data_IF_606412431488
#
_entry.id   IF_606412431488
#
_cell.length_a   1.000
_cell.length_b   1.000
_cell.length_c   1.000
_cell.angle_alpha   90.00
_cell.angle_beta   90.00
_cell.angle_gamma   90.00
#
_symmetry.space_group_name_H-M   'P 1'
#
loop_
_entity.id
_entity.type
_entity.pdbx_description
1 polymer ?
#
# COMPACT_ATOMS: atom_id res chain seq x y z
N UNK A 1 -9.28 -11.09 12.75
CA UNK A 1 -8.07 -10.89 12.51
C UNK A 1 -6.86 -10.03 13.46
N UNK A 2 -6.45 -10.19 13.66
CA UNK A 2 -5.24 -9.04 14.01
C UNK A 2 -5.31 -7.91 13.43
N UNK A 3 -4.67 -6.72 14.31
CA UNK A 3 -4.58 -5.51 13.76
C UNK A 3 -2.79 -5.54 13.29
N UNK A 4 -2.47 -5.02 12.25
CA UNK A 4 -1.17 -5.16 12.00
C UNK A 4 -0.76 -4.07 12.21
N UNK A 5 0.58 -4.70 12.91
CA UNK A 5 1.61 -4.52 13.84
C UNK A 5 2.96 -3.07 12.99
N UNK A 6 2.31 -2.68 12.45
CA UNK A 6 3.43 -1.41 11.80
C UNK A 6 4.60 -0.84 12.77
N UNK A 7 5.08 -1.58 14.19
CA UNK A 7 5.56 -0.61 14.54
C UNK A 7 7.44 -0.50 13.93
N UNK A 8 7.75 -1.95 13.41
CA UNK A 8 9.02 -1.70 12.89
C UNK A 8 8.36 -1.01 11.24
N UNK A 9 7.87 -0.62 10.68
CA UNK A 9 7.28 -0.26 9.43
C UNK A 9 7.57 1.04 9.76
N UNK A 10 6.84 1.74 10.94
CA UNK A 10 7.05 3.15 11.55
C UNK A 10 8.88 3.62 11.74
N UNK A 11 9.40 2.48 12.70
CA UNK A 11 10.38 2.52 12.80
C UNK A 11 11.68 2.69 11.95
N UNK A 12 11.53 2.19 10.41
CA UNK A 12 11.91 2.05 9.48
C UNK A 12 11.92 3.62 8.63
N UNK A 13 10.66 3.91 8.75
CA UNK A 13 10.54 4.79 7.98
C UNK A 13 9.12 5.96 8.86
N UNK A 14 10.30 6.84 8.96
CA UNK A 14 9.10 7.60 10.54
C UNK A 14 8.25 8.25 9.25
N UNK A 15 8.12 8.99 8.21
CA UNK A 15 7.31 9.25 7.52
C UNK A 15 6.18 9.00 6.97
N UNK A 16 5.74 7.42 7.25
CA UNK A 16 4.78 6.64 7.29
C UNK A 16 3.60 6.59 8.59
N UNK A 17 4.24 7.52 9.66
CA UNK A 17 3.36 7.74 10.81
C UNK A 17 1.95 8.18 10.26
N UNK A 18 2.28 8.83 9.14
CA UNK A 18 1.04 9.62 8.57
C UNK A 18 -0.23 8.90 8.24
N UNK A 19 0.38 7.75 8.03
CA UNK A 19 -1.31 6.70 7.68
C UNK A 19 -2.15 6.59 8.69
N UNK A 20 -2.17 6.06 10.01
CA UNK A 20 -2.50 6.55 11.00
C UNK A 20 -3.58 8.08 10.94
N UNK A 21 -3.12 8.57 10.91
CA UNK A 21 -3.99 9.80 10.31
C UNK A 21 -5.10 10.56 9.76
N UNK A 22 -4.64 9.20 8.89
CA UNK A 22 -5.90 9.27 7.50
C UNK A 22 -6.43 8.58 7.93
N UNK A 23 -6.66 7.43 8.32
CA UNK A 23 -7.15 5.96 7.90
C UNK A 23 -8.67 5.91 8.33
N UNK A 24 -8.87 4.94 7.25
CA UNK A 24 -9.97 5.69 6.82
C UNK A 24 -10.81 6.16 5.99
N UNK A 25 -10.15 6.49 4.71
CA UNK A 25 -9.81 7.60 4.30
C UNK A 25 -9.54 7.09 2.61
N UNK A 26 -10.09 7.74 1.82
CA UNK A 26 -9.40 7.30 0.23
C UNK A 26 -8.35 7.16 -0.04
N UNK A 27 -7.88 8.56 1.03
CA UNK A 27 -6.50 9.01 0.90
C UNK A 27 -5.43 8.45 0.94
N UNK A 28 -5.34 7.71 2.62
CA UNK A 28 -4.77 6.47 3.29
C UNK A 28 -4.55 5.45 2.27
N UNK A 29 -6.13 4.91 1.44
CA UNK A 29 -5.50 3.76 0.71
C UNK A 29 -5.02 4.08 -0.69
N UNK A 30 -4.87 5.38 -1.14
CA UNK A 30 -4.26 5.78 -2.00
C UNK A 30 -2.51 5.84 -2.11
N UNK A 31 -2.59 6.57 -0.60
CA UNK A 31 -1.27 6.16 0.12
C UNK A 31 -0.58 4.93 0.06
N UNK A 32 -1.01 3.81 0.91
CA UNK A 32 -0.33 3.14 0.93
C UNK A 32 -0.13 1.91 -0.65
N UNK A 33 -1.27 2.03 -1.32
CA UNK A 33 -0.96 1.59 -2.78
C UNK A 33 0.37 2.20 -3.30
N UNK A 34 0.48 3.54 -3.41
CA UNK A 34 1.80 4.67 -4.22
C UNK A 34 2.65 3.85 -3.58
N UNK A 35 3.15 3.34 -2.41
CA UNK A 35 4.00 2.59 -1.46
C UNK A 35 4.71 1.86 -1.94
N UNK A 36 3.47 0.90 -2.69
CA UNK A 36 3.66 -0.78 -2.86
C UNK A 36 4.10 -0.26 -4.23
N UNK A 37 3.78 0.54 -5.01
CA UNK A 37 4.26 0.59 -6.21
C UNK A 37 5.13 1.98 -6.99
N UNK A 38 5.42 2.73 -6.02
CA UNK A 38 6.83 3.29 -5.92
C UNK A 38 8.08 2.80 -5.90
N UNK A 39 8.53 2.81 -7.30
CA UNK A 39 9.53 1.75 -7.42
C UNK A 39 10.38 2.86 -8.01
N UNK A 40 10.38 4.41 -8.12
CA UNK A 40 10.90 5.83 -8.77
C UNK A 40 12.21 5.34 -9.10
N UNK A 41 11.92 5.47 -9.91
CA UNK A 41 14.05 5.46 -10.27
C UNK A 41 14.85 4.06 -10.55
N UNK A 42 14.10 3.06 -10.43
CA UNK A 42 15.41 1.67 -11.10
C UNK A 42 16.43 2.01 -9.79
N UNK A 43 16.89 2.57 -9.03
CA UNK A 43 17.88 2.79 -8.05
C UNK A 43 16.94 2.36 -6.77
N UNK A 44 15.61 2.57 -6.02
CA UNK A 44 15.18 1.71 -5.09
C UNK A 44 14.57 0.70 -5.25
N UNK A 45 15.06 -0.29 -4.81
CA UNK A 45 14.84 -1.73 -5.10
C UNK A 45 13.60 -2.12 -3.95
N UNK A 46 12.72 -0.99 -4.25
CA UNK A 46 11.21 -1.69 -3.25
C UNK A 46 11.79 -1.30 -1.89
N UNK A 47 10.69 -1.87 -1.20
CA UNK A 47 10.76 -2.01 0.30
C UNK A 47 11.25 -4.34 0.99
N UNK A 48 11.60 -3.64 1.71
CA UNK A 48 12.40 -5.22 2.28
C UNK A 48 11.21 -6.17 2.58
N UNK A 49 11.51 -7.23 2.09
CA UNK A 49 9.91 -8.13 2.32
C UNK A 49 9.59 -8.30 3.24
N UNK A 50 10.04 -7.77 4.67
CA UNK A 50 9.33 -8.02 5.64
C UNK A 50 8.00 -6.34 5.66
N UNK A 51 8.79 -5.11 5.48
CA UNK A 51 7.96 -4.01 5.13
C UNK A 51 6.79 -4.53 4.18
N UNK A 52 7.41 -4.93 3.22
CA UNK A 52 6.46 -5.12 1.68
C UNK A 52 5.13 -5.67 2.54
N UNK A 53 5.27 -6.88 3.07
CA UNK A 53 4.61 -7.71 3.69
C UNK A 53 3.45 -6.85 4.29
N UNK A 54 4.04 -5.79 5.31
CA UNK A 54 3.34 -5.11 6.30
C UNK A 54 2.48 -4.02 6.02
N UNK A 55 3.12 -3.31 4.63
CA UNK A 55 1.96 -2.47 3.78
C UNK A 55 1.16 -3.28 2.92
N UNK A 56 1.27 -4.21 2.50
CA UNK A 56 0.58 -5.34 2.11
C UNK A 56 -0.82 -5.69 2.76
N UNK A 57 -0.81 -6.34 4.27
CA UNK A 57 -1.10 -6.43 5.10
C UNK A 57 -2.35 -4.72 5.73
N UNK A 58 -1.71 -3.87 5.90
CA UNK A 58 -1.93 -2.77 5.82
C UNK A 58 -3.29 -2.35 4.70
N UNK A 59 -3.26 -2.52 3.53
CA UNK A 59 -4.00 -2.38 2.50
C UNK A 59 -5.10 -3.11 2.87
N UNK A 60 -5.02 -4.88 2.93
CA UNK A 60 -6.36 -5.34 3.20
C UNK A 60 -6.93 -5.32 4.29
N UNK A 61 -6.34 -4.91 5.49
CA UNK A 61 -7.14 -4.21 6.98
C UNK A 61 -7.89 -3.22 6.51
N UNK A 62 -7.39 -2.46 5.81
CA UNK A 62 -7.98 -0.91 5.24
C UNK A 62 -9.42 -1.61 4.10
N UNK A 63 -9.40 -2.29 3.35
CA UNK A 63 -10.03 -2.32 2.19
C UNK A 63 -11.10 -3.65 2.94
N UNK A 64 -10.88 -3.79 3.64
CA UNK A 64 -11.89 -4.74 4.60
C UNK A 64 -12.48 -4.03 5.53
N UNK A 65 -11.96 -2.55 6.39
CA UNK A 65 -12.92 -2.28 7.15
C UNK A 65 -13.63 -0.96 6.84
N UNK A 66 -13.13 -0.12 5.33
CA UNK A 66 -13.24 0.44 4.08
C UNK A 66 -13.83 0.20 2.75
N UNK A 67 -14.68 -0.94 2.85
CA UNK A 67 -15.00 -1.27 0.89
C UNK A 67 -15.51 -0.22 0.42
N UNK A 68 -15.77 0.65 0.88
CA UNK A 68 -16.58 1.66 -0.07
C UNK A 68 -15.07 2.16 -0.93
N UNK A 69 -13.96 2.19 -0.63
CA UNK A 69 -12.62 2.54 -1.04
C UNK A 69 -11.53 2.03 -1.91
N UNK A 70 -12.35 0.70 -1.64
CA UNK A 70 -11.76 -0.38 -2.65
C UNK A 70 -12.00 -0.60 -3.82
N UNK A 71 -10.60 0.09 -4.53
CA UNK A 71 -10.22 0.29 -5.65
C UNK A 71 -9.66 -0.64 -6.53
N UNK A 72 -9.42 -2.33 -6.07
CA UNK A 72 -8.79 -3.42 -6.36
C UNK A 72 -9.04 -3.45 -7.99
N UNK A 73 -10.42 -3.27 -8.86
CA UNK A 73 -10.53 -3.34 -10.13
C UNK A 73 -9.65 -2.56 -10.79
N UNK A 74 -9.79 -1.35 -9.89
CA UNK A 74 -8.78 -0.46 -11.21
C UNK A 74 -7.60 -0.68 -11.10
N UNK A 75 -7.02 -1.36 -9.48
CA UNK A 75 -5.42 -1.64 -9.60
C UNK A 75 -5.51 -2.41 -10.37
N UNK A 76 -5.80 -3.90 -10.72
CA UNK A 76 -5.77 -4.93 -11.33
C UNK A 76 -5.37 -4.68 -13.25
N UNK A 77 -6.39 -3.28 -13.29
CA UNK A 77 -6.07 -2.73 -14.67
C UNK A 77 -4.95 -2.06 -14.98
N UNK A 78 -4.97 -1.02 -13.97
CA UNK A 78 -3.49 -0.05 -13.58
C UNK A 78 -2.00 -1.13 -13.61
N UNK A 79 -2.22 -2.53 -13.25
CA UNK A 79 -1.01 -3.09 -13.21
C UNK A 79 -0.60 -3.78 -14.76
N UNK A 80 -2.31 -4.22 -15.03
CA UNK A 80 -1.78 -4.52 -16.39
C UNK A 80 -1.45 -4.11 -17.42
N UNK A 81 -1.81 -2.69 -17.38
CA UNK A 81 -1.14 -1.44 -18.54
C UNK A 81 0.09 -1.13 -18.03
N UNK A 82 1.06 -1.04 -16.88
CA UNK A 82 2.28 -1.41 -16.57
C UNK A 82 3.30 -2.55 -17.35
N UNK A 83 2.93 -3.29 -17.04
CA UNK A 83 3.61 -5.10 -17.64
C UNK A 83 2.90 -5.23 -19.39
N UNK A 84 2.45 -3.83 -20.06
CA UNK A 84 2.26 -4.55 -21.26
C UNK A 84 1.81 -5.87 -22.05
N UNK A 85 0.65 -6.14 -20.83
CA UNK A 85 0.07 -7.38 -21.67
C UNK A 85 -1.70 -7.33 -21.90
N UNK A 86 -1.94 -6.33 -22.34
CA UNK A 86 -3.27 -5.93 -22.98
C UNK A 86 -2.65 -5.08 -24.42
N UNK A 87 -3.10 -5.42 -25.50
CA UNK A 87 -3.19 -4.73 -26.77
C UNK A 87 -4.45 -4.46 -26.83
#
# INVERSE_FOLDING_TARGET
MPKTDTSRLIAAFPHLANISGAWGTRECRQRINRLMTDTRGGARGGFPPEHASALVSLLVEHDRDFPAFDDSARWLWWESSRRGLVA
#
